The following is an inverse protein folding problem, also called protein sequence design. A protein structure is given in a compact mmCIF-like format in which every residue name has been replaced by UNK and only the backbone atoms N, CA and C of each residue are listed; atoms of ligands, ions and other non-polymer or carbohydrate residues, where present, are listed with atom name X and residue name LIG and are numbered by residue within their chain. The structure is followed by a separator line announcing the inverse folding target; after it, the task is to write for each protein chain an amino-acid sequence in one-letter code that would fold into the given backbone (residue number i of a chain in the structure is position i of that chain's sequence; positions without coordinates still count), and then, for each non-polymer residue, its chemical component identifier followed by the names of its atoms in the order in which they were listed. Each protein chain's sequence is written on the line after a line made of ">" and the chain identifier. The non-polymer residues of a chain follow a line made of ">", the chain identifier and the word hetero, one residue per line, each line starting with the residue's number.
data_IF_979491117028
#
_entry.id   IF_979491117028
#
_cell.length_a   1.000
_cell.length_b   1.000
_cell.length_c   1.000
_cell.angle_alpha   90.00
_cell.angle_beta   90.00
_cell.angle_gamma   90.00
#
_symmetry.space_group_name_H-M   'P 1'
#
loop_
_entity.id
_entity.type
_entity.pdbx_description
1 polymer ?
#
# COMPACT_ATOMS: atom_id res chain seq x y z
N UNK A 1 -10.63 -19.62 -32.02
CA UNK A 1 -10.05 -19.59 -30.61
C UNK A 1 -9.76 -18.03 -30.91
N UNK A 2 -11.42 -17.07 -30.31
CA UNK A 2 -11.01 -15.68 -29.94
C UNK A 2 -10.35 -15.46 -28.60
N UNK A 3 -8.57 -15.12 -28.67
CA UNK A 3 -8.05 -14.60 -27.92
C UNK A 3 -8.71 -13.43 -27.17
N UNK A 4 -9.56 -13.59 -25.64
CA UNK A 4 -9.67 -12.33 -25.15
C UNK A 4 -8.74 -11.22 -24.98
N UNK A 5 -8.54 -10.29 -26.00
CA UNK A 5 -7.55 -9.03 -26.24
C UNK A 5 -7.99 -8.38 -24.21
N UNK A 6 -7.43 -8.73 -23.32
CA UNK A 6 -7.12 -8.01 -21.71
C UNK A 6 -6.88 -6.92 -22.19
N UNK A 7 -7.91 -6.19 -21.88
CA UNK A 7 -8.31 -4.88 -21.57
C UNK A 7 -6.92 -4.61 -20.63
N UNK A 8 -5.80 -3.59 -20.27
CA UNK A 8 -4.79 -3.77 -19.75
C UNK A 8 -6.17 -2.44 -18.25
N UNK A 9 -6.43 -3.49 -17.17
CA UNK A 9 -6.56 -2.34 -15.76
C UNK A 9 -5.94 -2.21 -15.11
N UNK A 10 -5.47 -0.93 -14.61
CA UNK A 10 -4.22 -0.52 -13.82
C UNK A 10 -5.38 -0.13 -12.80
N UNK A 11 -5.02 -0.87 -11.52
CA UNK A 11 -5.57 -0.16 -10.63
C UNK A 11 -4.51 0.66 -9.68
N UNK A 12 -4.88 1.62 -9.02
CA UNK A 12 -4.30 2.48 -8.13
C UNK A 12 -4.58 2.29 -6.28
N UNK A 13 -3.85 1.56 -5.45
CA UNK A 13 -3.94 1.05 -4.27
C UNK A 13 -3.50 2.44 -3.51
N UNK A 14 -4.73 2.82 -3.49
CA UNK A 14 -4.79 3.63 -2.54
C UNK A 14 -5.33 3.45 -0.93
N UNK A 15 -5.05 3.23 0.40
CA UNK A 15 -3.66 4.16 0.86
C UNK A 15 -2.31 3.71 0.54
N UNK A 16 -2.33 2.54 0.61
CA UNK A 16 -1.37 1.22 1.06
C UNK A 16 -1.54 -0.21 0.02
N UNK A 17 -0.56 -1.00 -0.18
CA UNK A 17 -0.37 -1.62 -0.71
C UNK A 17 0.26 -3.17 0.46
N UNK A 18 -1.03 -4.03 0.88
CA UNK A 18 -0.21 -4.33 2.56
C UNK A 18 1.09 -5.35 2.40
N UNK A 19 1.94 -5.00 1.64
CA UNK A 19 3.16 -5.90 1.14
C UNK A 19 4.31 -5.72 2.93
N UNK A 20 5.06 -6.62 3.06
CA UNK A 20 5.76 -6.79 4.08
C UNK A 20 6.62 -5.79 4.27
N UNK A 21 7.16 -5.00 3.42
CA UNK A 21 8.01 -3.83 3.16
C UNK A 21 7.36 -2.46 3.55
N UNK A 22 6.36 -2.57 3.05
CA UNK A 22 5.27 -1.41 3.08
C UNK A 22 4.69 -1.16 4.62
N UNK A 23 4.27 -2.49 5.15
CA UNK A 23 3.84 -2.88 6.70
C UNK A 23 5.06 -2.46 7.42
N UNK A 24 6.26 -2.55 6.97
CA UNK A 24 7.33 -2.40 8.25
C UNK A 24 7.64 -1.21 8.14
N UNK A 25 7.94 -0.05 7.19
CA UNK A 25 7.98 1.00 7.34
C UNK A 25 6.54 1.33 7.61
N UNK A 26 5.58 1.53 7.47
CA UNK A 26 4.51 1.91 8.54
C UNK A 26 4.61 2.03 10.10
N UNK A 27 4.73 0.49 10.41
CA UNK A 27 5.11 0.30 11.85
C UNK A 27 6.45 1.38 12.01
N UNK A 28 7.59 1.50 11.11
CA UNK A 28 8.49 2.24 11.61
C UNK A 28 8.76 3.59 12.37
N UNK A 29 7.65 4.32 10.89
CA UNK A 29 7.69 5.26 10.79
C UNK A 29 6.42 6.65 10.41
N UNK A 30 5.52 5.46 10.93
CA UNK A 30 4.09 6.13 11.03
C UNK A 30 3.74 7.31 11.52
N UNK A 31 3.68 8.75 11.05
CA UNK A 31 3.61 10.00 11.80
C UNK A 31 2.66 10.10 13.02
N UNK A 32 2.41 10.06 14.13
CA UNK A 32 1.59 10.39 15.51
C UNK A 32 0.48 11.50 15.09
N UNK A 33 0.55 12.39 14.40
CA UNK A 33 0.38 13.80 14.14
C UNK A 33 -0.96 13.23 12.80
N UNK A 34 -0.71 12.14 12.26
CA UNK A 34 -1.77 11.41 11.31
C UNK A 34 -2.28 10.53 11.97
N UNK A 35 -2.77 10.16 12.87
CA UNK A 35 -3.59 9.54 13.66
C UNK A 35 -4.53 9.89 14.38
N UNK A 36 -4.81 11.22 14.88
CA UNK A 36 -5.62 12.32 14.65
C UNK A 36 -6.70 12.58 13.43
N UNK A 37 -6.26 12.27 12.14
CA UNK A 37 -7.13 11.82 10.91
C UNK A 37 -8.32 10.87 11.26
N UNK A 38 -8.12 10.11 11.30
CA UNK A 38 -8.50 8.65 12.16
C UNK A 38 -9.28 8.89 12.67
N UNK A 39 -9.48 9.72 14.23
CA UNK A 39 -9.94 10.12 14.86
C UNK A 39 -11.43 10.74 14.47
N UNK A 40 -11.62 11.60 13.45
CA UNK A 40 -12.57 12.20 12.81
C UNK A 40 -13.55 11.40 12.11
N UNK A 41 -13.08 9.78 11.66
CA UNK A 41 -13.59 8.99 11.12
C UNK A 41 -14.17 7.93 12.12
N UNK A 42 -13.47 7.54 13.29
CA UNK A 42 -13.40 6.73 13.77
C UNK A 42 -14.51 7.07 15.43
N UNK A 43 -14.86 8.13 15.50
CA UNK A 43 -14.58 9.26 16.94
C UNK A 43 -14.44 8.35 17.97
N UNK A 44 -12.76 7.59 17.93
CA UNK A 44 -12.06 7.10 19.03
C UNK A 44 -10.89 7.71 18.72
N UNK A 45 -10.06 7.78 19.97
CA UNK A 45 -8.73 8.16 19.89
C UNK A 45 -7.97 6.76 19.67
N UNK A 46 -6.96 6.93 18.61
CA UNK A 46 -6.04 5.69 18.26
C UNK A 46 -4.58 6.00 18.60
N UNK A 47 -4.00 5.25 19.50
CA UNK A 47 -2.73 5.45 20.16
C UNK A 47 -1.67 4.77 18.93
N UNK A 48 -0.81 4.93 19.27
CA UNK A 48 0.30 4.55 18.10
C UNK A 48 0.47 2.87 18.17
N UNK A 49 0.11 2.48 18.99
CA UNK A 49 0.71 0.61 19.25
C UNK A 49 -0.51 0.06 18.89
N UNK A 50 -2.02 0.70 19.00
CA UNK A 50 -3.40 0.30 18.36
C UNK A 50 -3.29 0.20 16.48
N UNK A 51 -2.63 1.02 16.14
CA UNK A 51 -2.50 1.82 14.86
C UNK A 51 -1.20 0.38 14.18
N UNK A 52 -0.40 0.55 14.71
CA UNK A 52 0.54 -0.58 14.72
C UNK A 52 0.31 -2.23 14.56
N UNK A 53 -0.78 -2.45 15.79
CA UNK A 53 -1.14 -3.82 15.35
C UNK A 53 -2.02 -3.70 14.18
N UNK A 54 -2.48 -2.74 14.19
CA UNK A 54 -3.76 -2.69 12.70
C UNK A 54 -3.01 -3.00 11.80
N UNK A 55 -2.04 -2.32 11.71
CA UNK A 55 -1.32 -2.32 10.03
C UNK A 55 -1.02 -3.62 10.04
N UNK A 56 -0.27 -4.59 10.95
CA UNK A 56 0.39 -5.84 10.98
C UNK A 56 -0.66 -7.00 10.51
N UNK A 57 -2.01 -6.60 11.51
CA UNK A 57 -2.83 -7.19 10.92
C UNK A 57 -3.45 -7.18 9.44
N UNK A 58 -2.85 -6.43 8.08
CA UNK A 58 -3.46 -6.33 6.96
C UNK A 58 -1.91 -6.71 6.34
N UNK A 59 -1.06 -7.44 6.83
CA UNK A 59 -0.05 -7.53 5.83
C UNK A 59 -0.29 -8.90 5.51
N UNK A 60 0.16 -9.17 3.83
CA UNK A 60 -0.36 -10.06 2.73
C UNK A 60 1.16 -10.42 2.59
N UNK A 61 1.82 -11.76 1.97
CA UNK A 61 2.63 -12.42 1.11
C UNK A 61 2.33 -11.58 -0.04
N UNK A 62 3.72 -11.47 -1.31
CA UNK A 62 3.72 -11.56 -2.77
C UNK A 62 2.75 -11.97 -3.52
N UNK A 63 2.45 -13.27 -2.84
CA UNK A 63 1.18 -14.01 -3.65
C UNK A 63 -0.23 -14.12 -3.51
N UNK A 64 -0.30 -13.66 -2.22
CA UNK A 64 -1.81 -13.43 -2.19
C UNK A 64 -1.82 -12.04 -2.48
N UNK A 65 -1.31 -10.77 -2.95
CA UNK A 65 -1.32 -9.63 -3.86
C UNK A 65 -1.54 -10.19 -5.50
N UNK A 66 -0.51 -10.91 -5.78
CA UNK A 66 -0.81 -11.47 -7.02
C UNK A 66 -1.99 -11.85 -7.06
N UNK A 67 -2.36 -12.65 -6.59
CA UNK A 67 -3.53 -13.61 -6.28
C UNK A 67 -5.12 -12.78 -6.82
N UNK A 68 -4.68 -12.01 -5.99
CA UNK A 68 -6.09 -10.65 -5.47
C UNK A 68 -6.20 -9.94 -6.75
N UNK A 69 -5.17 -9.66 -7.86
CA UNK A 69 -4.94 -8.84 -8.54
C UNK A 69 -5.62 -9.65 -10.09
N UNK A 70 -5.09 -11.17 -9.83
CA UNK A 70 -5.35 -12.47 -10.51
C UNK A 70 -7.11 -12.27 -10.65
N UNK A 71 -7.52 -12.47 -9.53
CA UNK A 71 -8.70 -12.88 -9.28
C UNK A 71 -9.92 -11.41 -9.95
N UNK A 72 -9.28 -10.31 -9.60
CA UNK A 72 -10.30 -9.12 -10.34
C UNK A 72 -9.62 -8.61 -11.58
N UNK A 73 -8.88 -9.55 -11.95
CA UNK A 73 -8.44 -9.44 -14.05
C UNK A 73 -7.60 -8.49 -13.95
N UNK A 74 -6.87 -7.69 -12.64
CA UNK A 74 -6.24 -6.67 -13.02
C UNK A 74 -4.52 -7.31 -13.63
N UNK A 75 -4.32 -7.00 -14.72
CA UNK A 75 -3.37 -7.39 -15.65
C UNK A 75 -1.80 -6.72 -14.59
N UNK A 76 -2.00 -5.50 -14.35
CA UNK A 76 -0.77 -4.42 -13.50
C UNK A 76 -1.49 -3.29 -12.78
N UNK A 77 -0.38 -2.69 -11.16
CA UNK A 77 -1.17 -2.25 -10.35
C UNK A 77 0.17 -1.16 -10.66
N UNK A 78 -0.63 0.03 -10.13
CA UNK A 78 0.19 1.39 -10.17
C UNK A 78 0.21 1.13 -8.18
N UNK A 79 1.55 1.62 -7.95
CA UNK A 79 1.52 2.12 -6.62
C UNK A 79 2.69 3.06 -6.50
N UNK A 80 1.80 3.78 -5.37
CA UNK A 80 2.48 5.48 -5.10
C UNK A 80 2.86 5.37 -3.43
N UNK A 81 4.13 6.09 -3.43
CA UNK A 81 4.78 6.66 -1.81
C UNK A 81 3.99 7.61 -2.18
N UNK A 82 3.99 8.63 -1.23
CA UNK A 82 3.25 9.85 -0.47
C UNK A 82 4.58 10.26 -0.24
N UNK A 83 4.54 11.42 -0.20
CA UNK A 83 6.08 12.44 0.09
C UNK A 83 5.83 13.39 0.87
N UNK A 84 6.87 14.29 1.82
CA UNK A 84 6.95 14.58 2.38
C UNK A 84 5.64 16.16 2.72
N UNK A 85 5.60 16.56 1.15
CA UNK A 85 5.18 17.80 1.07
C UNK A 85 3.38 17.47 1.43
N UNK A 86 2.85 16.37 0.86
CA UNK A 86 1.39 16.50 1.19
C UNK A 86 1.16 15.75 2.78
N UNK A 87 2.12 15.49 3.58
CA UNK A 87 2.06 14.64 4.70
C UNK A 87 2.35 15.14 6.25
N UNK A 88 1.86 16.42 6.89
CA UNK A 88 2.71 17.03 7.80
C UNK A 88 4.10 16.96 8.06
N UNK A 89 4.69 17.00 6.26
CA UNK A 89 6.70 17.12 6.33
C UNK A 89 6.71 15.63 7.20
N UNK A 90 6.67 14.50 6.60
CA UNK A 90 6.61 12.86 7.16
C UNK A 90 6.15 12.00 6.35
N UNK A 91 7.38 11.42 5.39
CA UNK A 91 6.78 10.14 4.63
C UNK A 91 6.20 9.48 5.59
N UNK A 92 5.23 8.99 4.94
CA UNK A 92 4.42 7.90 5.94
C UNK A 92 4.72 5.80 4.86
N UNK A 93 4.92 6.54 4.01
CA UNK A 93 5.24 5.41 2.79
C UNK A 93 6.35 5.62 1.87
N UNK A 94 7.60 5.33 2.47
CA UNK A 94 8.66 5.77 1.50
C UNK A 94 8.85 4.85 0.02
N UNK A 95 9.40 5.62 -1.13
CA UNK A 95 9.19 4.88 -2.59
C UNK A 95 10.57 3.96 -2.41
N UNK A 96 11.07 3.82 -1.44
CA UNK A 96 11.78 2.71 -1.05
C UNK A 96 11.30 1.10 -1.03
N UNK A 97 10.94 1.05 0.05
CA UNK A 97 10.11 -0.26 0.25
C UNK A 97 9.40 -0.84 -1.03
N UNK A 98 8.42 0.64 -1.79
CA UNK A 98 7.34 0.57 -3.06
C UNK A 98 8.09 -0.05 -4.49
N UNK A 99 9.38 0.64 -4.04
CA UNK A 99 10.36 0.10 -5.35
C UNK A 99 11.37 -1.26 -5.23
N UNK A 100 11.09 -1.61 -3.59
CA UNK A 100 11.75 -2.86 -3.47
C UNK A 100 10.73 -3.81 -3.86
N UNK A 101 9.41 -3.84 -3.82
CA UNK A 101 8.19 -4.46 -4.23
C UNK A 101 8.11 -4.62 -5.69
N UNK A 102 7.72 -3.50 -6.47
CA UNK A 102 7.98 -3.44 -7.68
C UNK A 102 9.33 -4.10 -8.43
N UNK A 103 10.02 -4.30 -8.24
CA UNK A 103 11.40 -4.79 -8.44
C UNK A 103 11.47 -6.44 -8.20
N UNK A 104 10.94 -6.90 -7.50
CA UNK A 104 10.24 -8.32 -7.22
C UNK A 104 9.08 -8.66 -8.20
N UNK A 105 8.08 -7.72 -8.52
CA UNK A 105 7.23 -8.08 -9.75
C UNK A 105 6.91 -7.17 -10.87
N UNK A 106 8.46 -6.86 -11.82
CA UNK A 106 8.10 -5.68 -12.81
C UNK A 106 7.09 -5.56 -13.51
N UNK A 107 6.72 -7.18 -13.70
CA UNK A 107 5.73 -7.31 -15.36
C UNK A 107 3.94 -6.78 -14.19
N UNK A 108 3.94 -6.94 -13.01
CA UNK A 108 2.67 -7.01 -12.56
C UNK A 108 2.64 -5.64 -11.96
N UNK A 109 3.81 -4.97 -11.16
CA UNK A 109 3.39 -3.71 -10.32
C UNK A 109 4.76 -2.50 -10.90
N UNK A 110 4.11 -1.28 -11.00
CA UNK A 110 4.61 -0.16 -11.06
C UNK A 110 4.89 0.59 -10.10
N UNK A 111 5.90 0.85 -9.21
CA UNK A 111 6.43 2.29 -8.65
C UNK A 111 6.53 3.60 -8.97
N UNK A 112 6.07 4.13 -8.53
CA UNK A 112 6.17 6.25 -8.81
C UNK A 112 6.81 6.74 -7.69
#
# INVERSE_FOLDING_TARGET
>A
MTGTVRVPVIDMWAPFVPSCEIIDDLRAGFPSELLSYFEVLTKTTISAEQFSDYVESRRWTDDRILESLDAAGISRSLITGFDEKSTCGVTFVNNAPVATLAARHPARLVGL
#
